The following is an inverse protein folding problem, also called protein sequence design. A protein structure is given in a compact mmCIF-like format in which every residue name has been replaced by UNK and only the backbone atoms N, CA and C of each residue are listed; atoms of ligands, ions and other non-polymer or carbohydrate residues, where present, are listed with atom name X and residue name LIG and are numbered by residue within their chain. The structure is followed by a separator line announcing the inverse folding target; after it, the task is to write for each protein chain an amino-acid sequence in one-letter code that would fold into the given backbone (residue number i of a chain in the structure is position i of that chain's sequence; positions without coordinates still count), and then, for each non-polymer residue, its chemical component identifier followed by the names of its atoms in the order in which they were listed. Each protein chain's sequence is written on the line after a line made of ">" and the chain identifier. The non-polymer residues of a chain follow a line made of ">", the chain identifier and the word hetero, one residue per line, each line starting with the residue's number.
data_IF_732157344219
#
_entry.id   IF_732157344219
#
_cell.length_a   1.000
_cell.length_b   1.000
_cell.length_c   1.000
_cell.angle_alpha   90.00
_cell.angle_beta   90.00
_cell.angle_gamma   90.00
#
_symmetry.space_group_name_H-M   'P 1'
#
loop_
_entity.id
_entity.type
_entity.pdbx_description
1 polymer ?
#
# COMPACT_ATOMS: atom_id res chain seq x y z
N UNK A 1 11.05 -5.79 -10.73
CA UNK A 1 9.29 -4.53 -10.22
C UNK A 1 9.44 -4.39 -11.33
N UNK A 2 8.14 -4.28 -11.62
CA UNK A 2 7.29 -3.62 -12.85
C UNK A 2 7.78 -1.76 -12.19
N UNK A 3 7.30 -1.14 -13.65
CA UNK A 3 7.50 0.52 -13.01
C UNK A 3 6.12 0.63 -14.09
N UNK A 4 5.05 1.38 -13.19
CA UNK A 4 3.73 2.18 -14.19
C UNK A 4 4.05 3.83 -14.02
N UNK A 5 4.13 3.88 -15.67
CA UNK A 5 4.40 5.42 -16.50
C UNK A 5 3.25 6.08 -15.53
N UNK A 6 4.21 7.31 -15.02
CA UNK A 6 3.51 8.55 -14.56
C UNK A 6 2.45 8.15 -12.59
N UNK A 7 3.10 7.44 -12.09
CA UNK A 7 2.89 7.30 -10.50
C UNK A 7 4.11 7.67 -9.93
N UNK A 8 5.40 6.92 -10.19
CA UNK A 8 6.49 6.93 -9.39
C UNK A 8 7.73 7.51 -9.82
N UNK A 9 8.37 8.85 -10.12
CA UNK A 9 9.63 9.12 -10.57
C UNK A 9 10.74 8.20 -10.53
N UNK A 10 11.15 7.81 -11.95
CA UNK A 10 12.15 6.71 -12.26
C UNK A 10 13.69 7.54 -12.29
N UNK A 11 14.54 6.80 -11.55
CA UNK A 11 15.78 8.07 -10.93
C UNK A 11 17.22 6.66 -12.47
N UNK A 12 17.83 7.12 -13.28
CA UNK A 12 18.71 6.36 -13.65
C UNK A 12 20.12 6.52 -13.68
N UNK A 13 20.71 5.55 -12.97
CA UNK A 13 22.05 5.21 -12.18
C UNK A 13 22.72 4.18 -12.96
N UNK A 14 24.27 4.27 -13.45
CA UNK A 14 24.41 3.32 -13.82
C UNK A 14 23.94 2.80 -15.33
N UNK A 15 22.83 3.32 -15.41
CA UNK A 15 22.44 2.80 -16.97
C UNK A 15 21.05 1.50 -16.12
N UNK A 16 21.04 1.50 -15.32
CA UNK A 16 19.48 0.71 -14.32
C UNK A 16 18.71 1.89 -14.09
N UNK A 17 17.70 1.00 -14.04
CA UNK A 17 16.14 1.74 -13.37
C UNK A 17 16.06 2.07 -11.81
N UNK A 18 15.47 2.82 -10.87
CA UNK A 18 15.49 2.94 -9.90
C UNK A 18 13.84 3.42 -9.71
N UNK A 19 12.59 2.85 -8.95
CA UNK A 19 11.96 3.96 -8.09
C UNK A 19 12.24 4.82 -6.73
N UNK A 20 12.44 5.81 -7.29
CA UNK A 20 12.70 7.14 -6.21
C UNK A 20 10.87 6.86 -5.54
N UNK A 21 11.21 6.57 -4.59
CA UNK A 21 9.73 5.90 -3.54
C UNK A 21 9.19 6.99 -3.25
N UNK A 22 10.12 7.43 -1.93
CA UNK A 22 9.78 8.67 -1.57
C UNK A 22 9.66 10.08 -1.88
N UNK A 23 10.40 10.42 -3.19
CA UNK A 23 10.31 11.27 -4.21
C UNK A 23 11.36 12.55 -4.02
N UNK A 24 12.14 12.35 -3.39
CA UNK A 24 13.32 13.14 -2.93
C UNK A 24 14.44 13.37 -4.15
N UNK A 25 14.75 12.79 -5.25
CA UNK A 25 15.08 12.57 -5.93
C UNK A 25 16.68 11.94 -6.34
N UNK A 26 16.68 11.22 -5.31
CA UNK A 26 17.92 10.59 -4.77
C UNK A 26 17.99 8.98 -4.62
N UNK A 27 18.80 8.41 -5.30
CA UNK A 27 18.96 6.57 -5.16
C UNK A 27 19.20 6.64 -3.41
N UNK A 28 18.26 6.83 -2.80
CA UNK A 28 18.21 5.67 -1.32
C UNK A 28 18.71 4.43 -1.58
N UNK A 29 19.35 3.70 -0.74
CA UNK A 29 19.51 2.20 0.01
C UNK A 29 18.47 1.68 -0.12
N UNK A 30 17.59 1.95 0.67
CA UNK A 30 15.79 1.03 0.52
C UNK A 30 15.58 0.87 -1.12
N UNK A 31 15.46 1.66 -2.24
CA UNK A 31 15.50 1.80 -3.15
C UNK A 31 16.02 1.29 -3.99
N UNK A 32 17.63 0.99 -3.66
CA UNK A 32 18.52 0.25 -4.78
C UNK A 32 18.34 -0.96 -4.40
N UNK A 33 17.71 -2.02 -4.82
CA UNK A 33 17.96 -3.11 -5.36
C UNK A 33 18.82 -4.03 -5.28
N UNK A 34 20.11 -3.61 -5.67
CA UNK A 34 21.53 -4.32 -5.54
C UNK A 34 21.62 -4.06 -4.12
N UNK A 35 21.28 -3.41 -3.15
CA UNK A 35 22.16 -3.74 -1.93
C UNK A 35 21.40 -5.42 -1.70
N UNK A 36 22.15 -5.03 0.03
CA UNK A 36 21.44 -6.46 0.95
C UNK A 36 20.32 -6.09 1.68
N UNK A 37 19.38 -7.04 1.68
CA UNK A 37 18.28 -6.85 2.28
C UNK A 37 18.31 -6.29 3.94
N UNK A 38 19.45 -6.55 4.29
CA UNK A 38 19.61 -5.89 6.14
C UNK A 38 20.24 -4.74 5.91
N UNK A 39 20.23 -4.00 4.30
CA UNK A 39 21.02 -2.75 4.75
C UNK A 39 19.76 -1.54 4.17
N UNK A 40 19.24 -2.64 3.46
CA UNK A 40 17.87 -1.79 2.66
C UNK A 40 16.73 -1.67 3.69
N UNK A 41 16.81 -2.47 4.48
CA UNK A 41 15.81 -2.80 5.61
C UNK A 41 15.84 -1.48 7.07
N UNK A 42 17.43 -1.43 7.19
CA UNK A 42 17.77 -0.65 8.20
C UNK A 42 17.58 0.81 7.41
N UNK A 43 18.00 0.90 6.55
CA UNK A 43 18.14 3.10 5.81
C UNK A 43 16.28 3.10 6.13
N UNK A 44 15.78 1.94 4.91
CA UNK A 44 14.03 2.35 5.26
C UNK A 44 13.64 2.83 6.99
N UNK A 45 14.16 1.96 7.75
CA UNK A 45 13.43 2.10 9.16
C UNK A 45 13.94 3.01 9.57
N UNK A 46 15.20 3.63 9.23
CA UNK A 46 16.01 5.22 9.92
C UNK A 46 15.09 6.25 8.85
N UNK A 47 14.47 5.79 8.22
CA UNK A 47 13.88 6.74 7.55
C UNK A 47 12.55 7.10 7.98
N UNK A 48 11.79 6.08 8.42
CA UNK A 48 10.42 6.41 8.77
C UNK A 48 10.16 7.09 10.08
N UNK A 49 9.02 7.94 10.52
CA UNK A 49 8.58 8.48 11.61
C UNK A 49 8.17 7.52 12.64
N UNK A 50 8.46 8.21 13.71
CA UNK A 50 7.45 7.21 15.30
C UNK A 50 6.15 6.75 14.82
N UNK A 51 5.26 7.26 14.03
CA UNK A 51 3.77 7.53 13.43
C UNK A 51 3.90 6.22 12.87
N UNK A 52 5.23 5.92 11.56
CA UNK A 52 4.63 5.00 10.57
C UNK A 52 5.19 3.64 11.01
N UNK A 53 5.68 3.63 12.34
CA UNK A 53 6.38 2.21 12.65
C UNK A 53 5.06 1.37 13.41
N UNK A 54 4.63 1.83 14.31
CA UNK A 54 3.41 1.21 14.59
C UNK A 54 2.47 0.35 13.82
N UNK A 55 2.57 1.35 12.28
CA UNK A 55 1.50 0.79 11.03
C UNK A 55 2.06 -0.57 10.30
N UNK A 56 3.43 -0.84 10.54
CA UNK A 56 4.01 -1.84 10.72
C UNK A 56 3.47 -3.29 11.26
N UNK A 57 3.19 -3.50 12.12
CA UNK A 57 2.57 -4.33 13.32
C UNK A 57 1.06 -4.73 13.09
N UNK A 58 0.34 -3.94 12.41
CA UNK A 58 -0.97 -3.92 12.11
C UNK A 58 -1.60 -4.97 10.75
N UNK A 59 -2.20 -5.62 10.73
CA UNK A 59 -2.83 -6.67 9.63
C UNK A 59 -4.28 -6.58 9.34
N UNK A 60 -4.88 -6.02 9.37
CA UNK A 60 -5.96 -5.39 8.66
C UNK A 60 -7.22 -6.40 8.09
N UNK A 61 -8.17 -6.10 7.56
CA UNK A 61 -9.34 -6.05 6.67
C UNK A 61 -9.09 -5.03 5.36
N UNK A 62 -9.58 -5.82 4.25
CA UNK A 62 -9.36 -4.35 3.22
C UNK A 62 -10.33 -3.78 3.27
N UNK A 63 -10.90 -2.92 3.97
CA UNK A 63 -11.76 -1.99 4.61
C UNK A 63 -13.57 -2.85 4.88
N UNK A 64 -14.50 -2.23 4.87
CA UNK A 64 -15.47 -2.72 4.99
C UNK A 64 -15.84 -3.81 6.04
N UNK A 65 -16.73 -4.73 6.28
CA UNK A 65 -17.53 -5.51 6.57
C UNK A 65 -16.12 -7.07 6.59
N UNK A 66 -16.70 -7.80 7.79
CA UNK A 66 -15.73 -9.18 8.03
C UNK A 66 -15.54 -9.79 6.83
N UNK A 67 -17.18 -9.75 5.65
CA UNK A 67 -17.19 -10.87 4.69
C UNK A 67 -16.58 -10.44 3.62
N UNK A 68 -15.60 -9.15 3.20
CA UNK A 68 -14.48 -8.63 2.48
C UNK A 68 -15.30 -7.57 2.03
N UNK A 69 -14.89 -6.82 0.66
CA UNK A 69 -15.35 -5.43 0.21
C UNK A 69 -15.54 -5.46 -0.87
N UNK A 70 -16.73 -5.26 -1.62
CA UNK A 70 -16.84 -5.33 -2.89
C UNK A 70 -16.87 -3.41 -3.18
N UNK A 71 -15.42 -3.56 -4.31
CA UNK A 71 -14.51 -2.34 -4.45
C UNK A 71 -15.52 -1.94 -5.81
N UNK A 72 -16.89 -2.42 -6.14
CA UNK A 72 -17.08 -1.85 -7.26
C UNK A 72 -17.90 -0.24 -6.83
N UNK A 73 -17.99 -0.15 -5.18
CA UNK A 73 -18.00 1.94 -5.68
C UNK A 73 -16.31 2.39 -4.79
N UNK A 74 -16.39 3.22 -5.73
CA UNK A 74 -14.28 3.83 -5.81
C UNK A 74 -14.29 4.85 -3.80
N UNK A 75 -15.48 5.14 -3.73
CA UNK A 75 -15.16 5.46 -2.15
C UNK A 75 -14.48 4.54 -1.04
N UNK A 76 -14.69 3.40 -1.43
CA UNK A 76 -13.46 2.25 -0.47
C UNK A 76 -12.36 2.33 -0.68
N UNK A 77 -12.30 2.61 -1.81
CA UNK A 77 -10.65 2.64 -2.28
C UNK A 77 -9.93 3.76 -2.05
N UNK A 78 -10.78 5.17 -2.93
CA UNK A 78 -9.99 6.02 -2.77
C UNK A 78 -10.54 7.24 -2.26
N UNK A 79 -11.49 7.47 -1.52
CA UNK A 79 -12.29 8.31 -0.63
C UNK A 79 -11.11 8.83 0.68
N UNK A 80 -11.39 10.07 1.11
CA UNK A 80 -9.84 10.15 1.88
C UNK A 80 -10.61 10.79 3.19
N UNK A 81 -11.86 10.21 3.60
CA UNK A 81 -12.57 10.11 4.71
C UNK A 81 -11.87 9.05 5.65
N UNK A 82 -12.25 9.32 7.32
CA UNK A 82 -11.70 8.18 8.04
C UNK A 82 -12.69 7.09 8.06
N UNK A 83 -13.94 6.88 7.63
CA UNK A 83 -15.14 6.52 7.57
C UNK A 83 -15.44 5.58 6.07
N UNK A 84 -15.69 4.61 6.32
CA UNK A 84 -17.18 4.45 5.41
C UNK A 84 -18.47 4.96 5.32
N UNK A 85 -18.95 5.22 4.73
CA UNK A 85 -20.50 5.66 4.94
C UNK A 85 -21.57 5.25 4.40
N UNK A 86 -21.36 4.06 5.38
CA UNK A 86 -22.27 2.48 5.36
C UNK A 86 -22.58 2.18 7.01
N UNK A 87 -24.27 2.94 6.20
CA UNK A 87 -25.33 2.75 7.79
C UNK A 87 -25.21 1.49 8.11
N UNK A 88 -25.40 0.48 6.93
CA UNK A 88 -25.74 -0.92 7.20
C UNK A 88 -25.08 -1.83 7.88
N UNK A 89 -23.87 -1.28 7.95
CA UNK A 89 -22.97 -2.14 8.35
C UNK A 89 -22.53 -1.94 10.32
N UNK A 90 -22.53 -3.19 10.56
CA UNK A 90 -22.49 -3.60 11.88
C UNK A 90 -21.09 -3.45 12.70
N UNK A 91 -20.24 -3.17 12.00
CA UNK A 91 -18.71 -2.20 12.30
C UNK A 91 -18.56 -1.08 11.77
N UNK A 92 -17.48 -0.36 12.09
CA UNK A 92 -16.76 1.07 11.58
C UNK A 92 -15.66 0.03 10.66
N UNK A 93 -15.71 0.47 9.29
CA UNK A 93 -14.73 0.24 8.73
C UNK A 93 -14.24 1.58 8.54
N UNK A 94 -12.99 1.72 7.80
CA UNK A 94 -12.29 2.71 6.92
C UNK A 94 -11.77 2.67 5.79
N UNK A 95 -11.57 3.68 4.95
CA UNK A 95 -11.35 3.69 3.78
C UNK A 95 -9.74 3.28 3.50
N UNK A 96 -9.95 2.62 2.74
CA UNK A 96 -8.17 1.79 2.36
C UNK A 96 -7.24 2.93 2.01
N UNK A 97 -7.48 4.26 1.70
CA UNK A 97 -6.95 5.35 1.89
C UNK A 97 -6.51 5.53 2.82
N UNK A 98 -7.11 6.10 3.86
CA UNK A 98 -6.91 6.03 4.90
C UNK A 98 -6.00 4.91 5.77
N UNK A 99 -6.27 3.77 5.58
CA UNK A 99 -5.70 2.73 6.73
C UNK A 99 -4.33 2.80 6.02
N UNK A 100 -3.92 3.31 4.48
CA UNK A 100 -2.37 3.57 4.02
C UNK A 100 -1.86 4.25 4.36
N UNK A 101 -2.69 6.16 3.72
CA UNK A 101 -2.05 6.86 3.84
C UNK A 101 -1.83 7.74 5.51
N UNK A 102 -2.98 7.52 5.99
CA UNK A 102 -3.03 8.04 7.76
C UNK A 102 -2.72 7.18 8.67
N UNK A 103 -2.97 5.89 8.79
CA UNK A 103 -2.33 4.69 9.85
C UNK A 103 -1.33 3.92 9.62
N UNK A 104 -1.10 4.33 8.19
CA UNK A 104 0.75 3.54 7.58
C UNK A 104 0.60 2.16 7.61
N UNK A 105 -0.89 1.74 7.38
CA UNK A 105 -0.69 0.27 7.36
C UNK A 105 -0.61 -0.55 6.17
N UNK A 106 0.26 -0.98 5.81
CA UNK A 106 0.00 -2.23 4.59
C UNK A 106 -0.12 -3.21 4.43
N UNK A 107 -0.16 -3.92 5.82
CA UNK A 107 -0.30 -5.49 5.55
C UNK A 107 -2.33 -5.66 5.61
N UNK A 108 -2.92 -6.31 4.59
CA UNK A 108 -4.40 -6.30 5.27
C UNK A 108 -4.53 -7.46 3.97
N UNK A 109 -5.77 -7.92 4.93
CA UNK A 109 -6.07 -9.73 4.56
C UNK A 109 -6.77 -9.45 3.56
N UNK A 110 -7.36 -9.99 2.37
CA UNK A 110 -8.03 -9.75 1.01
C UNK A 110 -8.92 -10.81 1.34
N UNK A 111 -10.25 -10.74 1.45
CA UNK A 111 -11.36 -11.64 1.68
C UNK A 111 -12.44 -11.93 0.75
N UNK A 112 -12.27 -11.07 -0.52
CA UNK A 112 -13.12 -10.75 -1.63
C UNK A 112 -13.43 -12.21 -2.52
N UNK A 113 -14.19 -12.08 -3.01
CA UNK A 113 -14.42 -13.34 -3.86
C UNK A 113 -14.55 -12.92 -5.04
N UNK A 114 -14.02 -12.01 -5.49
CA UNK A 114 -14.34 -11.32 -6.97
C UNK A 114 -13.76 -12.46 -7.88
N UNK A 115 -14.19 -11.90 -8.95
CA UNK A 115 -13.40 -12.75 -10.29
C UNK A 115 -12.12 -11.91 -10.62
N UNK A 116 -10.85 -13.18 -11.09
CA UNK A 116 -9.60 -12.71 -10.72
C UNK A 116 -9.43 -11.40 -11.48
N UNK A 117 -10.13 -11.35 -12.91
CA UNK A 117 -9.53 -10.12 -13.24
C UNK A 117 -10.31 -7.86 -12.71
N UNK A 118 -11.32 -8.48 -11.40
CA UNK A 118 -11.35 -7.32 -10.53
C UNK A 118 -10.38 -7.51 -9.30
N UNK A 119 -9.87 -8.44 -8.96
CA UNK A 119 -9.02 -8.69 -7.85
C UNK A 119 -7.31 -7.52 -8.35
N UNK A 120 -7.16 -8.16 -9.48
CA UNK A 120 -6.19 -7.27 -10.39
C UNK A 120 -5.87 -6.04 -10.11
N UNK A 121 -6.93 -5.45 -10.99
CA UNK A 121 -7.40 -4.31 -10.71
C UNK A 121 -7.46 -3.57 -9.33
N UNK A 122 -7.66 -3.92 -8.42
CA UNK A 122 -8.06 -3.63 -6.65
C UNK A 122 -6.71 -3.80 -6.10
N UNK A 123 -5.94 -4.55 -6.66
CA UNK A 123 -4.49 -4.78 -5.80
C UNK A 123 -4.03 -4.56 -6.71
N UNK A 124 -4.12 -3.95 -7.80
CA UNK A 124 -2.80 -2.78 -8.43
C UNK A 124 -3.12 -1.26 -7.85
N UNK A 125 -4.56 -0.86 -7.60
CA UNK A 125 -4.82 0.40 -6.96
C UNK A 125 -4.54 0.42 -5.64
N UNK A 126 -4.36 -0.76 -4.65
CA UNK A 126 -3.80 -0.54 -3.74
C UNK A 126 -2.22 -0.53 -3.67
N UNK A 127 -1.73 -0.87 -4.13
CA UNK A 127 -0.25 -0.87 -4.70
C UNK A 127 0.09 0.85 -5.09
N UNK A 128 -0.64 1.13 -5.63
CA UNK A 128 -0.89 2.61 -6.24
C UNK A 128 -0.63 3.49 -5.22
N UNK A 129 -1.43 3.54 -4.42
CA UNK A 129 -1.84 4.03 -3.11
C UNK A 129 -0.56 3.98 -1.75
N UNK A 130 0.20 2.79 -1.54
CA UNK A 130 0.77 2.63 -1.31
C UNK A 130 2.45 3.21 -1.77
N UNK A 131 2.60 3.07 -3.05
CA UNK A 131 3.11 3.81 -4.31
C UNK A 131 3.51 5.32 -3.47
N UNK A 132 2.22 6.25 -4.13
CA UNK A 132 1.76 7.25 -3.47
C UNK A 132 2.50 7.93 -2.31
N UNK A 133 1.97 6.80 -0.83
CA UNK A 133 2.49 7.57 0.42
C UNK A 133 4.01 7.70 0.72
N UNK A 134 4.62 8.62 1.24
CA UNK A 134 5.36 9.22 2.00
C UNK A 134 6.97 8.55 1.40
N UNK A 135 7.41 6.92 2.11
CA UNK A 135 8.04 6.32 1.63
C UNK A 135 7.73 4.79 0.74
N UNK A 136 6.53 4.91 -0.19
CA UNK A 136 5.81 4.32 -1.14
C UNK A 136 6.50 2.53 -0.96
N UNK A 137 6.48 2.21 0.79
CA UNK A 137 6.20 1.51 1.02
C UNK A 137 5.23 0.25 0.57
N UNK A 138 5.81 -0.72 0.06
CA UNK A 138 4.03 -1.67 -0.60
C UNK A 138 3.00 -2.17 -0.14
N UNK A 139 1.84 -2.47 -0.17
CA UNK A 139 0.89 -3.30 0.56
C UNK A 139 1.42 -5.13 0.55
N UNK A 140 0.98 -5.30 1.72
CA UNK A 140 1.13 -6.83 1.77
C UNK A 140 -0.16 -7.71 1.63
N UNK A 141 -0.74 -8.09 0.62
CA UNK A 141 -1.89 -8.82 1.15
C UNK A 141 -1.85 -10.13 1.03
N UNK A 142 -2.74 -10.86 2.28
CA UNK A 142 -2.62 -12.24 2.35
C UNK A 142 -4.38 -12.69 1.94
N UNK A 143 -4.24 -14.24 2.19
CA UNK A 143 -5.71 -14.33 2.23
C UNK A 143 -5.83 -16.24 2.26
N UNK A 144 -7.32 -16.68 2.73
CA UNK A 144 -7.15 -18.05 3.15
C UNK A 144 -7.96 -18.66 2.05
N UNK A 145 -6.97 -18.90 0.92
CA UNK A 145 -7.40 -19.31 -0.41
C UNK A 145 -6.62 -20.92 -0.50
N UNK A 146 -6.82 -21.84 -0.16
CA UNK A 146 -5.88 -23.25 -0.11
C UNK A 146 -6.71 -24.34 -0.90
#
# INVERSE_FOLDING_TARGET
>A
MGYLDGVTTILEVDGLKFKDLNGNGQLDVYEDWRQDVDARVKDLYEQMTLEERPGLFYHVNTCGNPMGVDFADSRYMFGTESVVPDESSSFTSRLMWYYINVLNITSHLGNTNDTPAQQIVYHNAMQALAEDSRLGIPVVISNDRE
#
